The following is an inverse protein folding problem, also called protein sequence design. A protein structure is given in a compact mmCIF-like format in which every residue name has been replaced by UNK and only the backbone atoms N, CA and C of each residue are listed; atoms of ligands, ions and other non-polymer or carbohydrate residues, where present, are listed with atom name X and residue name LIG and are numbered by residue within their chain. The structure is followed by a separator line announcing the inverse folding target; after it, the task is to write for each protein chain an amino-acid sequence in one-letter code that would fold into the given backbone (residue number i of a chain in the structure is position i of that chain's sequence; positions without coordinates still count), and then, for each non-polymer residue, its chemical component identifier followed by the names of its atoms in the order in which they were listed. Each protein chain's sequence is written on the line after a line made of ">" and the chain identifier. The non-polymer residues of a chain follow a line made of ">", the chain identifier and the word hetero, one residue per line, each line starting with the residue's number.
data_IF_825082760992
#
_entry.id   IF_825082760992
#
_cell.length_a   1.000
_cell.length_b   1.000
_cell.length_c   1.000
_cell.angle_alpha   90.00
_cell.angle_beta   90.00
_cell.angle_gamma   90.00
#
_symmetry.space_group_name_H-M   'P 1'
#
loop_
_entity.id
_entity.type
_entity.pdbx_description
1 polymer ?
#
# COMPACT_ATOMS: atom_id res chain seq x y z
N UNK A 1 -12.15 -13.50 8.56
CA UNK A 1 -12.41 -13.05 7.46
C UNK A 1 -11.82 -11.46 7.52
N UNK A 2 -11.14 -10.84 6.53
CA UNK A 2 -10.80 -9.76 5.72
C UNK A 2 -11.18 -8.98 4.89
N UNK A 3 -12.31 -7.74 4.71
CA UNK A 3 -13.00 -6.91 3.97
C UNK A 3 -12.40 -5.94 3.93
N UNK A 4 -11.54 -5.89 2.77
CA UNK A 4 -10.35 -4.49 1.98
C UNK A 4 -11.36 -3.83 1.32
N UNK A 5 -11.08 -2.29 1.39
CA UNK A 5 -12.03 -1.14 1.06
C UNK A 5 -13.27 -1.11 1.71
N UNK A 6 -13.27 -1.38 2.89
CA UNK A 6 -14.73 -1.53 3.26
C UNK A 6 -15.18 -0.04 3.67
N UNK A 7 -14.95 0.89 3.27
CA UNK A 7 -16.00 2.10 2.99
C UNK A 7 -16.60 2.03 2.03
N UNK A 8 -15.91 1.48 0.99
CA UNK A 8 -17.02 0.64 -0.40
C UNK A 8 -18.30 0.08 -0.43
N UNK A 9 -18.33 -0.89 0.99
CA UNK A 9 -19.40 -1.63 1.39
C UNK A 9 -20.81 -0.92 1.64
N UNK A 10 -21.48 -1.56 1.47
CA UNK A 10 -23.12 -0.74 1.88
C UNK A 10 -23.00 -0.64 3.10
N UNK A 11 -23.85 0.17 3.67
CA UNK A 11 -23.80 0.19 5.38
C UNK A 11 -24.75 -0.98 5.23
N UNK A 12 -25.85 -1.15 5.25
CA UNK A 12 -26.35 -2.69 5.83
C UNK A 12 -25.48 -4.28 5.88
N UNK A 13 -24.98 -3.68 5.06
CA UNK A 13 -23.92 -5.31 5.12
C UNK A 13 -23.09 -5.26 6.63
N UNK A 14 -22.42 -3.82 6.37
CA UNK A 14 -21.27 -3.68 7.75
C UNK A 14 -22.11 -4.03 8.85
N UNK A 15 -23.74 -2.90 9.12
CA UNK A 15 -24.37 -3.19 10.43
C UNK A 15 -24.99 -4.90 10.66
N UNK A 16 -24.56 -6.03 9.35
CA UNK A 16 -25.44 -7.33 9.66
C UNK A 16 -23.86 -7.66 10.85
N UNK A 17 -22.85 -7.17 10.29
CA UNK A 17 -21.33 -7.88 10.76
C UNK A 17 -21.27 -7.67 12.24
N UNK A 18 -22.06 -6.49 12.56
CA UNK A 18 -22.74 -6.44 14.02
C UNK A 18 -23.08 -7.92 14.71
N UNK A 19 -24.13 -8.84 14.09
CA UNK A 19 -25.15 -9.90 14.23
C UNK A 19 -24.11 -11.39 14.39
N UNK A 20 -22.89 -11.01 13.53
CA UNK A 20 -22.24 -12.34 13.10
C UNK A 20 -21.05 -12.08 14.21
N UNK A 21 -20.03 -10.85 14.54
CA UNK A 21 -19.52 -10.38 15.61
C UNK A 21 -20.03 -10.75 17.04
N UNK A 22 -21.41 -10.74 17.54
CA UNK A 22 -21.74 -10.82 18.75
C UNK A 22 -22.74 -11.87 18.84
N UNK A 23 -22.82 -13.33 17.93
CA UNK A 23 -23.13 -14.45 18.14
C UNK A 23 -22.17 -15.06 19.03
N UNK A 24 -22.36 -15.72 20.50
CA UNK A 24 -21.54 -16.21 21.02
C UNK A 24 -21.89 -18.08 20.65
N UNK A 25 -21.45 -18.86 19.87
CA UNK A 25 -21.77 -20.34 20.19
C UNK A 25 -20.75 -20.84 21.10
N UNK A 26 -20.65 -21.66 22.61
CA UNK A 26 -20.01 -22.49 23.16
C UNK A 26 -19.04 -21.43 23.53
N UNK A 27 -19.12 -20.44 24.00
CA UNK A 27 -18.14 -19.56 24.41
C UNK A 27 -17.06 -19.06 24.18
N UNK A 28 -17.15 -19.06 22.66
CA UNK A 28 -16.09 -18.63 21.15
C UNK A 28 -16.85 -17.54 20.24
N UNK A 29 -15.57 -16.55 20.31
CA UNK A 29 -16.08 -15.64 18.70
C UNK A 29 -16.06 -17.06 17.94
N UNK A 30 -17.49 -16.54 17.22
CA UNK A 30 -17.81 -17.22 15.90
C UNK A 30 -17.24 -16.89 14.63
N UNK A 31 -16.46 -15.84 14.61
CA UNK A 31 -16.28 -14.89 13.81
C UNK A 31 -15.46 -13.27 13.61
N UNK A 32 -13.73 -13.62 13.68
CA UNK A 32 -12.78 -12.13 13.87
C UNK A 32 -13.10 -11.79 12.29
N UNK A 33 -13.70 -10.15 12.21
CA UNK A 33 -13.25 -9.58 10.99
C UNK A 33 -12.13 -8.60 11.43
N UNK A 34 -11.41 -8.93 10.41
CA UNK A 34 -10.60 -7.20 10.08
C UNK A 34 -11.11 -6.40 8.50
N UNK A 35 -11.49 -5.19 8.95
CA UNK A 35 -11.75 -4.12 7.83
C UNK A 35 -10.98 -3.38 8.00
N UNK A 36 -10.34 -3.31 6.51
CA UNK A 36 -9.33 -2.02 6.23
C UNK A 36 -9.77 -1.36 5.00
N UNK A 37 -9.20 -0.53 4.99
CA UNK A 37 -10.19 0.74 4.41
C UNK A 37 -8.95 2.04 4.44
N UNK A 38 -9.74 2.99 3.71
CA UNK A 38 -9.13 4.42 4.19
C UNK A 38 -10.23 5.71 5.31
N UNK A 39 -9.36 6.59 4.96
CA UNK A 39 -10.04 7.69 6.50
C UNK A 39 -11.87 7.52 6.36
N UNK A 40 -12.47 7.78 4.85
CA UNK A 40 -13.85 7.81 4.62
C UNK A 40 -14.38 6.72 5.46
N UNK A 41 -13.75 5.54 5.46
CA UNK A 41 -14.33 4.27 6.40
C UNK A 41 -14.44 4.98 8.02
N UNK A 42 -13.85 5.42 8.58
CA UNK A 42 -14.04 6.28 9.97
C UNK A 42 -14.64 7.18 10.01
N UNK A 43 -14.99 8.25 9.07
CA UNK A 43 -15.82 8.79 8.97
C UNK A 43 -17.33 8.06 8.87
N UNK A 44 -17.22 6.94 8.20
CA UNK A 44 -18.62 6.49 7.78
C UNK A 44 -19.10 5.98 9.42
N UNK A 45 -18.06 5.20 10.20
CA UNK A 45 -18.33 4.49 11.71
C UNK A 45 -19.10 5.56 12.68
N UNK A 46 -18.86 7.21 12.55
CA UNK A 46 -19.66 7.41 13.00
C UNK A 46 -21.21 7.88 12.53
N UNK A 47 -21.71 7.13 11.83
CA UNK A 47 -22.97 7.37 11.72
C UNK A 47 -24.13 6.65 12.44
N UNK A 48 -25.11 6.99 12.52
CA UNK A 48 -26.17 6.67 13.32
C UNK A 48 -26.19 4.59 13.33
N UNK A 49 -26.03 4.38 12.43
CA UNK A 49 -26.01 3.16 11.53
C UNK A 49 -24.82 1.83 11.79
N UNK A 50 -24.07 2.51 11.96
CA UNK A 50 -22.91 2.10 12.69
C UNK A 50 -22.49 2.39 13.55
N UNK A 51 -23.06 3.45 14.43
CA UNK A 51 -22.84 3.77 16.02
C UNK A 51 -22.67 2.17 16.30
N UNK A 52 -23.51 1.00 16.34
CA UNK A 52 -23.39 0.19 16.87
C UNK A 52 -22.38 -1.24 16.68
N UNK A 53 -22.20 -1.12 15.94
CA UNK A 53 -20.49 -1.61 15.17
C UNK A 53 -19.20 -0.96 15.76
N UNK A 54 -19.61 0.46 15.58
CA UNK A 54 -18.23 1.24 16.20
C UNK A 54 -17.67 0.87 17.37
N UNK A 55 -18.54 1.26 18.67
CA UNK A 55 -18.36 0.71 19.93
C UNK A 55 -18.28 -0.93 20.17
N UNK A 56 -17.75 -1.60 19.50
CA UNK A 56 -17.59 -3.47 19.78
C UNK A 56 -16.33 -3.30 18.73
N UNK A 57 -15.55 -2.47 18.14
CA UNK A 57 -14.05 -1.94 17.68
C UNK A 57 -13.42 -1.92 18.62
N UNK A 58 -12.45 -2.66 19.38
CA UNK A 58 -11.75 -3.14 20.30
C UNK A 58 -10.35 -2.06 19.76
N UNK A 59 -9.97 -3.16 18.65
CA UNK A 59 -8.35 -2.35 17.75
C UNK A 59 -8.73 -1.78 16.43
N UNK A 60 -7.97 -0.35 17.10
CA UNK A 60 -7.89 0.55 15.53
C UNK A 60 -6.42 0.75 15.28
N UNK A 61 -5.87 0.45 13.77
CA UNK A 61 -4.52 0.42 13.76
C UNK A 61 -4.51 1.69 12.20
N UNK A 62 -4.05 2.79 12.74
CA UNK A 62 -3.62 3.65 11.77
C UNK A 62 -2.86 3.65 11.19
N UNK A 63 -2.59 2.90 9.41
CA UNK A 63 -1.65 3.05 8.91
C UNK A 63 -1.14 4.25 8.07
N UNK A 64 0.41 4.68 9.08
CA UNK A 64 0.85 5.72 8.72
C UNK A 64 1.85 6.00 7.44
N UNK A 65 2.35 6.97 6.97
CA UNK A 65 3.73 7.11 5.97
C UNK A 65 4.48 6.06 6.88
N UNK A 66 5.06 5.13 6.09
CA UNK A 66 6.52 4.45 6.13
C UNK A 66 6.92 5.02 6.79
N UNK A 67 8.56 4.88 7.82
CA UNK A 67 9.80 5.96 8.03
C UNK A 67 10.93 5.52 7.09
N UNK A 68 12.06 5.95 6.73
CA UNK A 68 12.81 5.68 6.20
C UNK A 68 13.82 4.69 6.19
N UNK A 69 13.65 3.93 7.32
CA UNK A 69 14.30 3.00 7.92
C UNK A 69 13.61 1.72 7.88
N UNK A 70 11.91 2.01 8.03
CA UNK A 70 10.97 0.55 7.61
C UNK A 70 11.25 0.55 6.02
N UNK A 71 10.86 1.89 4.91
CA UNK A 71 11.03 1.27 3.70
C UNK A 71 12.23 0.55 3.18
N UNK A 72 13.36 0.59 3.71
CA UNK A 72 14.86 0.68 3.68
C UNK A 72 15.13 -1.24 3.71
N UNK A 73 14.51 -1.35 5.26
CA UNK A 73 14.46 -2.91 5.63
C UNK A 73 13.01 -3.64 4.79
N UNK A 74 12.02 -3.09 4.15
CA UNK A 74 11.29 -3.92 3.51
C UNK A 74 11.99 -4.41 2.21
N UNK A 75 12.55 -3.22 1.57
CA UNK A 75 13.19 -3.35 0.38
C UNK A 75 14.40 -4.23 0.81
N UNK A 76 15.17 -4.17 0.79
CA UNK A 76 16.30 -5.32 2.09
C UNK A 76 15.55 -6.74 1.99
N UNK A 77 14.05 -7.15 3.12
CA UNK A 77 13.90 -7.73 2.92
C UNK A 77 13.40 -8.52 1.58
N UNK A 78 12.75 -8.10 0.46
CA UNK A 78 12.67 -8.40 -0.79
C UNK A 78 13.50 -8.97 -1.37
N UNK A 79 15.14 -7.74 -1.64
CA UNK A 79 16.11 -8.42 -1.97
C UNK A 79 16.86 -9.74 -1.44
N UNK A 80 16.56 -10.04 -0.22
CA UNK A 80 17.09 -11.34 0.77
C UNK A 80 16.30 -12.16 0.26
N UNK A 81 15.10 -11.98 0.22
CA UNK A 81 14.05 -13.07 0.31
C UNK A 81 14.25 -13.79 -0.94
N UNK A 82 14.66 -12.47 -1.95
CA UNK A 82 14.85 -13.41 -3.79
C UNK A 82 16.05 -14.15 -4.39
N UNK A 83 17.20 -14.09 -3.10
CA UNK A 83 18.70 -14.37 -2.83
C UNK A 83 19.45 -13.41 -3.90
N UNK A 84 18.67 -12.01 -4.26
CA UNK A 84 19.63 -11.17 -4.40
C UNK A 84 20.05 -10.11 -3.95
N UNK A 85 20.75 -10.17 -2.57
CA UNK A 85 20.83 -9.07 -1.25
C UNK A 85 21.77 -7.68 -1.73
N UNK A 86 22.44 -8.14 -2.81
CA UNK A 86 23.73 -6.99 -3.35
C UNK A 86 22.90 -6.40 -4.92
N UNK A 87 21.89 -7.05 -4.92
CA UNK A 87 21.36 -6.09 -6.21
C UNK A 87 21.57 -4.73 -6.83
N UNK A 88 20.79 -4.43 -5.68
CA UNK A 88 20.85 -2.80 -5.56
C UNK A 88 21.95 -2.17 -4.52
N UNK A 89 22.65 -1.30 -4.93
CA UNK A 89 23.40 -0.78 -4.13
C UNK A 89 22.64 0.36 -3.18
N UNK A 90 23.77 0.19 -2.36
CA UNK A 90 22.91 1.03 -0.51
C UNK A 90 22.53 2.16 -1.22
N UNK A 91 23.20 3.72 -1.97
CA UNK A 91 22.82 4.36 -2.02
C UNK A 91 22.24 4.49 -2.88
N UNK A 92 21.62 3.79 -4.23
CA UNK A 92 20.17 3.50 -4.54
C UNK A 92 19.30 3.06 -3.87
N UNK A 93 19.40 2.31 -2.94
CA UNK A 93 18.05 1.98 -1.58
C UNK A 93 18.02 3.29 -1.38
N UNK A 94 18.89 3.69 -0.63
CA UNK A 94 18.27 5.37 -0.24
C UNK A 94 17.67 6.13 -0.74
N UNK A 95 17.98 6.55 -1.99
CA UNK A 95 17.58 7.17 -3.02
C UNK A 95 16.33 6.85 -3.35
N UNK A 96 15.95 5.64 -3.42
CA UNK A 96 14.51 5.02 -3.50
C UNK A 96 13.71 5.50 -2.47
N UNK A 97 14.40 5.12 -0.94
CA UNK A 97 13.39 5.35 0.21
C UNK A 97 12.93 6.96 0.32
N UNK A 98 14.09 7.49 -0.04
CA UNK A 98 13.61 9.30 -0.44
C UNK A 98 12.90 10.03 -0.80
N UNK A 99 12.90 9.19 -2.23
CA UNK A 99 12.14 9.34 -3.30
C UNK A 99 10.35 8.81 -3.18
N UNK A 100 10.41 7.66 -2.30
CA UNK A 100 8.89 7.27 -2.07
C UNK A 100 8.44 8.20 -0.87
N UNK A 101 8.56 8.65 0.13
CA UNK A 101 8.37 9.36 0.92
C UNK A 101 7.54 8.59 1.52
N UNK A 102 7.76 7.86 2.06
CA UNK A 102 7.09 7.07 3.30
C UNK A 102 6.03 6.17 2.63
N UNK A 103 6.26 6.18 1.14
CA UNK A 103 4.89 5.68 0.28
C UNK A 103 5.21 4.15 -0.38
N UNK A 104 5.31 2.97 0.23
CA UNK A 104 5.70 1.53 0.32
C UNK A 104 5.22 1.12 -1.30
N UNK A 105 4.25 1.63 -1.85
CA UNK A 105 3.53 1.02 -3.20
C UNK A 105 4.55 1.62 -4.12
N UNK A 106 5.11 3.20 -3.76
CA UNK A 106 5.83 3.83 -4.80
C UNK A 106 7.13 2.93 -4.33
N UNK A 107 7.69 3.16 -3.74
CA UNK A 107 9.03 2.26 -3.33
C UNK A 107 8.89 0.74 -4.04
N UNK A 108 7.92 0.20 -3.98
CA UNK A 108 7.96 -1.41 -4.72
C UNK A 108 7.64 -1.51 -6.41
N UNK A 109 6.65 -0.34 -6.75
CA UNK A 109 6.89 -0.09 -7.92
C UNK A 109 7.46 0.24 -8.88
N UNK A 110 8.66 1.49 -8.01
CA UNK A 110 9.63 2.13 -9.23
C UNK A 110 11.41 1.00 -9.09
N UNK A 111 11.19 0.36 -7.91
CA UNK A 111 12.24 -0.85 -7.65
C UNK A 111 12.09 -1.78 -8.62
N UNK A 112 10.47 -2.41 -8.89
CA UNK A 112 10.13 -3.14 -9.95
C UNK A 112 10.66 -2.49 -11.15
N UNK A 113 10.02 -1.58 -11.58
CA UNK A 113 10.35 -0.70 -12.83
C UNK A 113 11.83 -1.08 -13.15
N UNK A 114 12.28 -0.66 -12.02
CA UNK A 114 14.25 -0.64 -12.32
C UNK A 114 14.84 -1.87 -12.59
N UNK A 115 14.59 -2.82 -11.90
CA UNK A 115 14.58 -4.14 -11.56
C UNK A 115 14.04 -4.78 -13.53
N UNK A 116 12.92 -4.57 -13.79
CA UNK A 116 12.57 -4.68 -15.15
C UNK A 116 13.46 -4.44 -16.34
N UNK A 117 13.99 -3.01 -16.04
CA UNK A 117 14.97 -2.00 -16.97
C UNK A 117 16.64 -2.70 -16.61
N UNK A 118 16.71 -3.49 -15.69
CA UNK A 118 18.03 -3.90 -15.03
C UNK A 118 18.30 -5.09 -16.01
N UNK A 119 17.19 -6.35 -16.12
CA UNK A 119 16.80 -6.90 -16.79
C UNK A 119 17.21 -7.02 -18.00
N UNK A 120 16.36 -6.30 -18.55
CA UNK A 120 16.91 -5.84 -20.44
C UNK A 120 17.71 -5.13 -21.22
N UNK A 121 18.67 -4.95 -19.87
CA UNK A 121 20.12 -4.59 -20.00
C UNK A 121 21.13 -5.80 -20.08
N UNK A 122 20.81 -6.91 -19.04
CA UNK A 122 21.63 -7.72 -18.54
C UNK A 122 22.50 -7.50 -17.67
N UNK A 123 21.89 -6.24 -16.96
CA UNK A 123 22.50 -5.28 -15.62
C UNK A 123 23.00 -6.27 -14.31
N UNK A 124 24.14 -6.54 -13.69
CA UNK A 124 24.62 -7.54 -13.05
C UNK A 124 24.46 -6.67 -11.74
N UNK A 125 23.94 -5.61 -11.59
CA UNK A 125 23.82 -4.76 -10.26
C UNK A 125 22.56 -3.40 -10.90
N UNK A 126 22.32 -2.88 -9.97
CA UNK A 126 20.83 -1.73 -10.32
C UNK A 126 21.82 -0.56 -9.56
N UNK A 127 22.01 0.55 -9.94
CA UNK A 127 23.00 1.99 -9.20
C UNK A 127 22.17 3.23 -9.49
N UNK A 128 22.09 4.49 -9.18
CA UNK A 128 21.82 5.64 -9.01
C UNK A 128 21.16 5.96 -10.44
N UNK A 129 22.78 5.28 -11.67
CA UNK A 129 22.41 5.59 -12.83
C UNK A 129 21.56 4.88 -13.54
N UNK A 130 21.02 4.08 -13.14
CA UNK A 130 19.82 3.41 -13.83
C UNK A 130 18.52 3.88 -13.33
N UNK A 131 18.66 4.52 -12.44
CA UNK A 131 17.46 4.95 -11.04
C UNK A 131 17.02 6.41 -12.57
N UNK A 132 18.45 7.40 -12.46
CA UNK A 132 18.35 8.85 -12.83
C UNK A 132 17.60 8.43 -14.52
N UNK A 133 17.57 7.80 -15.44
CA UNK A 133 17.77 7.24 -16.31
C UNK A 133 15.88 7.20 -16.76
N UNK A 134 15.39 6.09 -15.31
CA UNK A 134 14.29 5.60 -15.16
C UNK A 134 12.89 6.50 -15.30
N UNK A 135 13.46 7.66 -14.19
CA UNK A 135 13.17 8.97 -13.80
C UNK A 135 12.79 9.62 -15.08
N UNK A 136 14.15 10.33 -15.45
CA UNK A 136 14.05 11.05 -16.81
C UNK A 136 13.45 10.50 -17.94
N UNK A 137 13.17 9.22 -18.21
CA UNK A 137 12.36 8.60 -19.16
C UNK A 137 11.08 8.37 -18.97
N UNK A 138 10.63 8.53 -17.31
CA UNK A 138 9.30 8.83 -17.15
C UNK A 138 8.88 10.07 -16.93
N UNK A 139 9.44 11.24 -17.29
CA UNK A 139 8.75 12.60 -17.10
C UNK A 139 7.92 12.33 -18.43
N UNK A 140 6.63 12.82 -18.70
CA UNK A 140 5.85 12.62 -19.56
C UNK A 140 6.22 13.92 -20.70
N UNK A 141 6.54 13.60 -21.91
CA UNK A 141 6.05 15.14 -22.72
C UNK A 141 4.67 15.63 -22.75
N UNK A 142 4.73 17.00 -22.18
CA UNK A 142 3.23 17.68 -22.44
C UNK A 142 2.40 17.56 -23.25
N UNK A 143 1.42 17.10 -22.48
CA UNK A 143 -0.08 17.22 -23.05
C UNK A 143 -0.78 18.07 -24.29
N UNK A 144 -0.69 17.76 -25.36
CA UNK A 144 -0.51 18.60 -26.48
C UNK A 144 -2.28 18.73 -26.20
N UNK A 145 -2.99 19.53 -25.96
CA UNK A 145 -4.41 20.01 -25.74
C UNK A 145 -4.50 20.26 -26.94
N UNK A 146 -4.76 19.32 -27.70
CA UNK A 146 -5.35 19.51 -29.30
C UNK A 146 -6.71 20.30 -28.84
N UNK A 147 -7.20 21.45 -29.35
CA UNK A 147 -8.32 22.00 -29.66
C UNK A 147 -9.18 21.44 -30.71
N UNK A 148 -10.40 21.04 -30.22
CA UNK A 148 -11.27 20.65 -31.21
C UNK A 148 -11.81 21.97 -31.22
N UNK A 149 -11.82 22.78 -32.34
CA UNK A 149 -12.26 23.82 -32.74
C UNK A 149 -13.83 23.39 -33.47
N UNK A 150 -14.73 24.12 -33.87
CA UNK A 150 -15.89 24.20 -33.92
C UNK A 150 -17.00 23.17 -33.56
#
# INVERSE_FOLDING_TARGET
>A
MIVDEAQEVIVTVLAELRLLSSARLDSHLLLTVVLAGDQRLLERFKSEELLPLNSRMRVRLALDRATPEELRECLQHALTKAGAPKLMTPELIATLCDHAQGNLRALMNLAGELLALAAQREARQIDEQLFFETVAASTPAQLKVVGRKR
#
